data_IF_347127034685
#
_entry.id   IF_347127034685
#
_cell.length_a   1.000
_cell.length_b   1.000
_cell.length_c   1.000
_cell.angle_alpha   90.00
_cell.angle_beta   90.00
_cell.angle_gamma   90.00
#
_symmetry.space_group_name_H-M   'P 1'
#
loop_
_entity.id
_entity.type
_entity.pdbx_description
1 polymer ?
#
# COMPACT_ATOMS: atom_id res chain seq x y z
N UNK A 1 -10.03 6.91 -3.99
CA UNK A 1 -8.31 6.98 -3.82
C UNK A 1 -7.27 5.99 -3.88
N UNK A 2 -6.45 6.37 -3.90
CA UNK A 2 -4.82 5.28 -4.30
C UNK A 2 -4.47 4.28 -3.53
N UNK A 3 -3.70 3.86 -3.63
CA UNK A 3 -2.68 2.85 -2.28
C UNK A 3 -2.27 3.57 -1.70
N UNK A 4 -1.58 4.48 -1.91
CA UNK A 4 -0.47 5.35 -1.21
C UNK A 4 -1.61 6.79 -0.45
N UNK A 5 -2.78 7.04 -1.53
CA UNK A 5 -3.29 8.17 -0.36
C UNK A 5 -4.44 7.05 1.31
N UNK A 6 -4.31 5.97 0.96
CA UNK A 6 -5.13 5.16 1.88
C UNK A 6 -4.18 4.64 3.02
N UNK A 7 -2.36 4.57 2.83
CA UNK A 7 -1.55 4.26 3.90
C UNK A 7 -1.24 5.81 4.09
N UNK A 8 -1.62 6.90 3.17
CA UNK A 8 -1.82 8.31 4.31
C UNK A 8 -2.75 9.24 5.38
N UNK A 9 -3.69 8.95 4.74
CA UNK A 9 -4.81 9.19 5.22
C UNK A 9 -5.41 7.98 6.59
N UNK A 10 -5.08 7.18 6.10
CA UNK A 10 -6.05 5.95 7.24
C UNK A 10 -4.70 5.06 8.09
N UNK A 11 -3.54 5.40 7.22
CA UNK A 11 -1.98 5.31 8.34
C UNK A 11 -1.25 6.13 8.65
N UNK A 12 -0.35 5.99 9.50
CA UNK A 12 0.89 6.93 9.84
C UNK A 12 1.71 7.38 8.99
N UNK A 13 1.50 6.94 7.14
CA UNK A 13 2.67 6.92 6.18
C UNK A 13 2.50 8.62 5.92
N UNK A 14 3.77 8.92 5.46
CA UNK A 14 3.78 10.17 5.10
C UNK A 14 3.69 10.15 3.63
N UNK A 15 4.18 9.19 2.83
CA UNK A 15 4.69 9.42 1.52
C UNK A 15 4.32 7.53 0.80
N UNK A 16 4.54 7.28 -0.37
CA UNK A 16 4.90 5.80 -0.72
C UNK A 16 6.27 5.66 -0.44
N UNK A 17 7.19 6.15 -0.19
CA UNK A 17 8.37 6.42 -0.13
C UNK A 17 8.76 6.17 1.44
N UNK A 18 8.02 7.06 2.39
CA UNK A 18 7.85 6.75 3.60
C UNK A 18 7.56 4.94 3.71
N UNK A 19 6.34 4.77 3.53
CA UNK A 19 6.34 3.15 3.58
C UNK A 19 7.14 2.22 2.99
N UNK A 20 7.59 2.60 2.18
CA UNK A 20 8.79 1.50 1.42
C UNK A 20 10.13 1.48 2.26
N UNK A 21 10.74 3.10 2.36
CA UNK A 21 11.95 3.10 4.09
C UNK A 21 11.25 1.96 5.21
N UNK A 22 10.03 2.16 5.64
CA UNK A 22 9.56 1.18 6.88
C UNK A 22 9.47 -0.24 6.42
N UNK A 23 9.11 -0.74 5.21
CA UNK A 23 9.37 -2.03 4.29
C UNK A 23 10.90 -2.63 4.59
N UNK A 24 11.59 -1.72 4.52
CA UNK A 24 12.91 -1.73 4.62
C UNK A 24 13.75 -2.32 5.54
N UNK A 25 13.42 -2.22 6.92
CA UNK A 25 14.14 -2.22 8.45
C UNK A 25 13.14 -3.17 8.67
N UNK A 26 12.11 -4.23 7.73
CA UNK A 26 11.97 -5.06 8.32
C UNK A 26 12.54 -6.38 7.32
N UNK A 27 12.62 -7.50 7.76
CA UNK A 27 13.38 -9.05 7.33
C UNK A 27 12.07 -9.45 5.85
N UNK A 28 12.95 -9.93 5.36
CA UNK A 28 12.46 -10.36 3.95
C UNK A 28 10.84 -11.34 4.26
N UNK A 29 10.71 -11.91 5.31
CA UNK A 29 9.78 -12.26 5.57
C UNK A 29 8.58 -11.12 5.58
N UNK A 30 9.08 -10.44 6.94
CA UNK A 30 8.03 -9.33 7.76
C UNK A 30 7.62 -8.47 6.48
N UNK A 31 8.97 -8.06 5.55
CA UNK A 31 8.24 -7.09 4.45
C UNK A 31 7.17 -7.87 3.39
N UNK A 32 7.50 -8.99 2.96
CA UNK A 32 5.98 -9.63 2.29
C UNK A 32 4.67 -9.69 3.41
N UNK A 33 4.95 -10.35 4.88
CA UNK A 33 3.81 -10.31 4.91
C UNK A 33 2.95 -8.58 5.17
N UNK A 34 3.47 -7.84 5.61
CA UNK A 34 3.63 -6.79 6.04
C UNK A 34 2.86 -5.68 4.50
N UNK A 35 3.36 -5.79 3.40
CA UNK A 35 3.37 -5.52 2.47
C UNK A 35 1.80 -6.22 1.69
N UNK A 36 1.49 -7.49 2.02
CA UNK A 36 0.55 -8.59 1.66
C UNK A 36 -1.04 -7.66 2.53
N UNK A 37 -0.34 -7.50 4.00
CA UNK A 37 -1.87 -7.04 4.85
C UNK A 37 -1.64 -5.72 4.41
N UNK A 38 -1.51 -5.04 4.39
CA UNK A 38 -2.00 -3.61 3.42
C UNK A 38 -2.68 -3.54 2.53
N UNK A 39 -2.13 -4.55 1.09
CA UNK A 39 -2.54 -4.49 -0.07
C UNK A 39 -3.87 -5.63 -0.18
N UNK A 40 -3.84 -6.66 0.68
CA UNK A 40 -5.54 -6.89 1.32
C UNK A 40 -6.47 -6.14 1.94
N UNK A 41 -6.32 -5.70 3.14
CA UNK A 41 -6.63 -4.46 3.60
C UNK A 41 -7.67 -3.13 2.54
N UNK A 42 -6.74 -2.59 1.85
CA UNK A 42 -7.18 -1.82 0.93
C UNK A 42 -7.88 -2.26 -0.58
N UNK A 43 -7.66 -3.56 -1.11
CA UNK A 43 -7.61 -4.05 -1.96
C UNK A 43 -9.62 -3.51 -2.52
N UNK A 44 -10.04 -4.27 -1.27
CA UNK A 44 -12.29 -4.23 -1.67
C UNK A 44 -12.13 -2.39 -1.87
N UNK A 45 -11.16 -1.43 -1.39
CA UNK A 45 -11.51 0.32 -1.65
C UNK A 45 -11.05 0.53 -2.33
N UNK A 46 -9.91 -0.01 -3.68
CA UNK A 46 -9.09 -0.09 -4.82
C UNK A 46 -9.82 -0.67 -6.46
N UNK A 47 -10.37 -1.64 -5.50
CA UNK A 47 -10.96 -2.53 -7.08
C UNK A 47 -12.86 -2.35 -7.38
N UNK A 48 -13.27 -0.80 -6.55
CA UNK A 48 -14.27 -0.17 -6.95
C UNK A 48 -13.53 1.04 -7.74
N UNK A 49 -12.50 0.78 -8.30
CA UNK A 49 -11.51 1.93 -9.12
C UNK A 49 -11.69 1.35 -10.29
N UNK A 50 -11.91 1.48 -11.88
CA UNK A 50 -11.78 0.79 -12.54
C UNK A 50 -10.37 0.25 -13.38
N UNK A 51 -10.31 -0.78 -13.71
CA UNK A 51 -8.96 -1.23 -14.20
C UNK A 51 -7.82 -0.47 -14.50
N UNK A 52 -8.27 0.29 -15.57
CA UNK A 52 -7.40 1.50 -16.13
C UNK A 52 -6.64 1.88 -15.08
N UNK A 53 -6.86 2.32 -14.17
CA UNK A 53 -6.63 3.49 -13.07
C UNK A 53 -5.53 2.52 -12.03
N UNK A 54 -5.46 1.01 -12.30
CA UNK A 54 -4.50 0.49 -11.32
C UNK A 54 -3.32 -0.28 -12.21
N UNK A 55 -3.20 0.06 -13.52
CA UNK A 55 -2.26 0.51 -14.36
C UNK A 55 -1.14 1.26 -13.69
N UNK A 56 -1.81 2.27 -13.10
CA UNK A 56 -0.86 3.79 -12.57
C UNK A 56 -0.13 3.03 -11.37
N UNK A 57 -0.59 2.16 -10.59
CA UNK A 57 -0.66 2.06 -8.84
C UNK A 57 0.21 1.09 -8.85
N UNK A 58 1.18 0.38 -10.02
CA UNK A 58 2.35 -0.35 -9.57
C UNK A 58 3.08 -0.02 -9.86
#
# INVERSE_FOLDING_TARGET
MTFTEYLKYKEDFISKTHYYSFLETLPREGRRKVNMYYREKYRHFINDVPQYEQLKLL
#
